data_IF_658002527542
#
_entry.id   IF_658002527542
#
_cell.length_a   1.000
_cell.length_b   1.000
_cell.length_c   1.000
_cell.angle_alpha   90.00
_cell.angle_beta   90.00
_cell.angle_gamma   90.00
#
_symmetry.space_group_name_H-M   'P 1'
#
loop_
_entity.id
_entity.type
_entity.pdbx_description
1 polymer ?
#
# COMPACT_ATOMS: atom_id res chain seq x y z
N UNK A 1 -1.73 18.26 -13.96
CA UNK A 1 -0.90 18.27 -12.61
C UNK A 1 -0.61 16.39 -12.54
N UNK A 2 0.32 16.45 -12.00
CA UNK A 2 0.56 14.94 -12.46
C UNK A 2 0.17 14.64 -10.45
N UNK A 3 0.56 13.17 -10.53
CA UNK A 3 0.18 12.34 -8.56
C UNK A 3 0.20 13.33 -8.25
N UNK A 4 -0.70 13.05 -6.85
CA UNK A 4 0.01 13.84 -5.67
C UNK A 4 0.72 13.06 -4.99
N UNK A 5 1.69 13.29 -3.65
CA UNK A 5 2.90 12.59 -3.01
C UNK A 5 1.70 11.96 -1.93
N UNK A 6 0.69 12.62 -1.29
CA UNK A 6 0.29 12.27 -0.46
C UNK A 6 -1.13 10.79 -0.75
N UNK A 7 -1.34 10.45 -2.17
CA UNK A 7 -1.75 9.46 -2.53
C UNK A 7 -0.80 8.14 -2.57
N UNK A 8 0.30 8.30 -2.65
CA UNK A 8 1.34 6.99 -2.63
C UNK A 8 1.41 6.78 -1.46
N UNK A 9 1.41 7.58 -0.48
CA UNK A 9 1.74 7.81 0.81
C UNK A 9 0.53 7.10 1.46
N UNK A 10 -0.37 7.39 1.37
CA UNK A 10 -2.00 6.65 1.68
C UNK A 10 -1.96 5.24 0.76
N UNK A 11 -1.58 5.16 0.27
CA UNK A 11 -1.45 3.56 -0.15
C UNK A 11 -0.91 2.64 1.17
N UNK A 12 0.39 3.13 1.51
CA UNK A 12 0.77 2.17 2.95
C UNK A 12 0.23 2.42 4.12
N UNK A 13 0.02 3.21 4.12
CA UNK A 13 -0.98 3.59 5.53
C UNK A 13 -2.38 2.88 5.22
N UNK A 14 -3.20 2.49 4.16
CA UNK A 14 -4.41 2.15 3.64
C UNK A 14 -3.87 0.78 4.50
N UNK A 15 -3.21 -0.02 3.83
CA UNK A 15 -2.77 -1.46 4.11
C UNK A 15 -2.83 -1.67 5.74
N UNK A 16 -1.91 -0.68 6.04
CA UNK A 16 -1.46 -1.14 7.59
C UNK A 16 -2.69 -0.14 8.67
N UNK A 17 -4.22 0.25 8.04
CA UNK A 17 -5.18 0.74 9.26
C UNK A 17 -6.11 -0.29 10.05
N UNK A 18 -6.13 -0.47 11.14
CA UNK A 18 -6.56 -1.70 11.80
C UNK A 18 -8.07 -1.29 11.92
N UNK A 19 -9.10 -0.20 11.73
CA UNK A 19 -10.09 -0.14 11.23
C UNK A 19 -10.26 -0.51 10.27
N UNK A 20 -11.64 -1.79 10.28
CA UNK A 20 -12.01 -2.14 8.86
C UNK A 20 -12.56 -0.87 8.29
N UNK A 21 -13.63 0.21 8.69
CA UNK A 21 -14.70 0.93 8.34
C UNK A 21 -13.73 2.03 7.71
N UNK A 22 -12.56 2.63 8.34
CA UNK A 22 -11.80 3.62 7.79
C UNK A 22 -10.77 3.30 6.98
N UNK A 23 -10.87 1.52 6.69
CA UNK A 23 -9.55 1.14 5.99
C UNK A 23 -10.28 1.34 4.26
N UNK A 24 -11.96 1.17 4.65
CA UNK A 24 -12.88 0.82 3.83
C UNK A 24 -13.09 2.15 2.60
N UNK A 25 -12.87 3.30 4.01
CA UNK A 25 -13.18 4.56 3.43
C UNK A 25 -12.40 5.18 2.67
N UNK A 26 -11.03 4.52 3.16
CA UNK A 26 -9.58 5.08 2.32
C UNK A 26 -9.68 4.83 0.86
N UNK A 27 -9.96 3.46 0.95
CA UNK A 27 -9.55 2.56 -0.70
C UNK A 27 -10.93 3.32 -1.48
N UNK A 28 -11.83 3.66 -0.73
CA UNK A 28 -12.67 3.74 -1.69
C UNK A 28 -12.35 5.38 -2.27
N UNK A 29 -11.80 6.05 -1.61
CA UNK A 29 -11.29 7.23 -1.85
C UNK A 29 -10.01 7.35 -2.32
N UNK A 30 -8.87 6.73 -2.42
CA UNK A 30 -7.45 6.84 -2.88
C UNK A 30 -7.70 5.65 -4.03
N UNK A 31 -8.35 4.65 -4.04
CA UNK A 31 -8.32 3.63 -5.55
C UNK A 31 -9.46 3.84 -6.20
N UNK A 32 -8.98 3.71 -7.77
CA UNK A 32 -9.99 3.52 -8.25
C UNK A 32 -10.84 2.35 -8.41
N UNK A 33 -12.13 2.49 -9.17
CA UNK A 33 -12.95 1.12 -9.04
C UNK A 33 -12.48 0.49 -9.42
N UNK A 34 -11.24 0.29 -10.56
CA UNK A 34 -11.17 -1.14 -11.24
C UNK A 34 -9.16 -1.58 -10.91
N UNK A 35 -9.12 -0.75 -9.67
CA UNK A 35 -7.38 -0.67 -9.37
C UNK A 35 -6.91 -2.05 -9.60
N UNK A 36 -6.07 -2.30 -9.63
CA UNK A 36 -5.31 -3.98 -9.54
C UNK A 36 -3.90 -3.85 -8.30
N UNK A 37 -4.30 -4.14 -7.20
CA UNK A 37 -2.98 -4.57 -6.51
C UNK A 37 -1.89 -6.14 -6.89
N UNK A 38 -0.75 -5.93 -7.18
CA UNK A 38 -0.20 -7.04 -7.32
C UNK A 38 0.79 -7.73 -6.30
N UNK A 39 0.80 -8.48 -5.51
CA UNK A 39 1.62 -8.89 -4.84
C UNK A 39 3.13 -9.85 -5.18
N UNK A 40 4.12 -9.95 -4.05
CA UNK A 40 5.02 -10.43 -4.58
C UNK A 40 4.94 -12.28 -4.87
N UNK A 41 4.10 -12.26 -4.16
CA UNK A 41 3.60 -14.05 -3.93
C UNK A 41 2.53 -14.54 -5.16
N UNK A 42 2.55 -13.51 -6.22
CA UNK A 42 1.82 -14.07 -6.90
C UNK A 42 0.55 -13.96 -7.02
N UNK A 43 -0.43 -13.20 -6.29
CA UNK A 43 -1.47 -12.53 -6.22
C UNK A 43 -1.80 -11.60 -6.93
N UNK A 44 -2.84 -11.49 -7.61
CA UNK A 44 -3.35 -10.19 -8.17
C UNK A 44 -4.87 -10.13 -7.97
N UNK A 45 -4.72 -8.79 -6.98
CA UNK A 45 -6.63 -8.47 -6.67
C UNK A 45 -6.87 -7.70 -7.48
N UNK A 46 -8.12 -7.48 -7.93
CA UNK A 46 -8.79 -6.83 -8.53
C UNK A 46 -9.64 -5.80 -7.92
N UNK A 47 -9.87 -4.45 -8.21
CA UNK A 47 -10.59 -3.74 -7.80
C UNK A 47 -10.93 -3.96 -6.29
N UNK A 48 -11.59 -2.77 -5.66
CA UNK A 48 -12.08 -2.35 -4.65
C UNK A 48 -11.97 -2.80 -3.53
N UNK A 49 -12.62 -3.62 -3.32
CA UNK A 49 -13.76 -5.15 -2.75
C UNK A 49 -11.85 -6.53 -2.20
N UNK A 50 -11.78 -6.58 -3.44
CA UNK A 50 -10.47 -7.44 -3.20
C UNK A 50 -9.72 -7.02 -2.77
N UNK A 51 -9.07 -5.41 -2.76
CA UNK A 51 -7.89 -4.79 -2.40
C UNK A 51 -8.23 -4.81 -0.54
N UNK A 52 -9.33 -4.41 -0.33
CA UNK A 52 -10.07 -4.38 1.28
C UNK A 52 -9.53 -5.65 1.63
N UNK A 53 -10.27 -6.73 0.49
CA UNK A 53 -10.00 -7.94 1.54
C UNK A 53 -8.74 -8.32 1.92
N UNK A 54 -7.94 -8.16 0.67
CA UNK A 54 -6.46 -8.53 1.15
C UNK A 54 -5.24 -7.79 1.76
N UNK A 55 -5.98 -6.28 2.12
CA UNK A 55 -5.45 -5.77 3.09
C UNK A 55 -6.10 -6.32 4.87
N UNK A 56 -7.11 -6.40 4.75
CA UNK A 56 -7.38 -7.08 5.66
C UNK A 56 -7.12 -8.56 6.39
N UNK A 57 -6.67 -9.53 5.43
CA UNK A 57 -5.78 -10.43 5.68
C UNK A 57 -4.35 -10.04 6.14
N UNK A 58 -3.65 -9.50 5.19
CA UNK A 58 -2.47 -8.82 6.04
C UNK A 58 -2.70 -8.65 7.18
N UNK A 59 -3.41 -7.71 7.72
CA UNK A 59 -3.38 -7.04 8.80
C UNK A 59 -3.66 -8.40 10.10
N UNK A 60 -4.80 -8.95 9.76
CA UNK A 60 -5.13 -9.99 10.84
C UNK A 60 -4.11 -11.22 10.53
N UNK A 61 -3.57 -11.06 10.18
CA UNK A 61 -1.90 -12.14 10.05
C UNK A 61 -0.70 -11.34 10.69
N UNK A 62 -1.10 -9.86 10.95
CA UNK A 62 0.24 -9.33 11.82
C UNK A 62 -0.09 -8.46 12.15
N UNK A 63 -1.52 -8.45 13.61
CA UNK A 63 -2.06 -7.09 14.01
C UNK A 63 -1.31 -6.18 14.70
N UNK A 64 -0.57 -6.82 15.07
CA UNK A 64 0.83 -5.65 15.67
C UNK A 64 1.50 -5.17 14.55
N UNK A 65 1.53 -4.98 13.50
CA UNK A 65 2.55 -4.43 12.71
C UNK A 65 2.46 -3.31 12.21
N UNK A 66 3.05 -1.73 12.50
CA UNK A 66 3.07 -1.23 11.62
C UNK A 66 3.57 -0.95 10.02
N UNK A 67 3.21 -0.21 9.04
CA UNK A 67 4.09 0.51 8.43
C UNK A 67 4.65 1.86 8.42
N UNK A 68 6.02 1.60 8.27
CA UNK A 68 6.68 2.58 8.32
C UNK A 68 7.39 3.23 7.25
N UNK A 69 6.75 4.47 6.66
CA UNK A 69 7.89 5.21 5.52
C UNK A 69 8.95 5.56 5.42
N UNK A 70 10.19 4.86 5.12
CA UNK A 70 11.42 5.33 5.31
C UNK A 70 11.98 6.52 4.64
N UNK A 71 11.08 7.24 3.18
CA UNK A 71 11.60 8.12 2.98
C UNK A 71 10.28 8.89 2.49
N UNK A 72 10.13 9.72 1.82
CA UNK A 72 9.35 11.00 1.34
C UNK A 72 8.90 10.24 -0.08
N UNK A 73 7.99 9.58 -0.55
CA UNK A 73 7.42 9.36 -1.73
C UNK A 73 8.27 10.31 -2.91
N UNK A 74 8.76 9.47 -3.58
CA UNK A 74 8.79 10.08 -4.95
C UNK A 74 7.90 9.46 -6.39
N UNK A 75 8.08 10.48 -7.07
CA UNK A 75 6.94 10.74 -8.21
C UNK A 75 7.71 10.93 -9.52
N UNK A 76 7.05 10.52 -10.44
CA UNK A 76 7.42 10.22 -11.99
C UNK A 76 6.53 10.14 -13.17
N UNK A 77 5.80 11.84 -13.71
CA UNK A 77 4.67 11.58 -14.35
C UNK A 77 3.75 11.21 -13.10
N UNK A 78 3.44 9.95 -13.62
CA UNK A 78 2.00 8.93 -12.77
C UNK A 78 2.24 8.02 -12.00
N UNK A 79 3.60 7.98 -12.09
CA UNK A 79 3.96 6.66 -10.98
C UNK A 79 4.75 7.16 -9.98
N UNK A 80 4.65 6.26 -8.73
CA UNK A 80 5.62 6.96 -7.66
C UNK A 80 6.07 5.48 -7.03
N UNK A 81 6.45 5.72 -6.27
CA UNK A 81 7.34 4.67 -5.14
C UNK A 81 7.25 4.84 -4.40
N UNK A 82 7.17 4.03 -3.01
CA UNK A 82 7.44 3.97 -1.56
C UNK A 82 7.92 3.20 -0.97
N UNK A 83 8.99 3.11 0.08
CA UNK A 83 9.81 2.33 0.33
C UNK A 83 9.40 2.76 1.57
N UNK A 84 9.60 1.56 2.21
CA UNK A 84 8.65 1.22 3.64
C UNK A 84 9.38 -0.50 4.60
N UNK A 85 8.90 0.14 6.01
CA UNK A 85 9.96 -1.27 6.74
C UNK A 85 8.30 -1.84 7.19
N UNK A 86 8.11 -2.54 7.79
CA UNK A 86 6.62 -3.26 8.28
C UNK A 86 6.82 -4.25 10.26
N UNK A 87 6.77 -3.97 10.96
CA UNK A 87 6.80 -4.94 12.32
C UNK A 87 6.55 -4.28 13.35
N UNK A 88 6.71 -4.83 14.38
CA UNK A 88 5.92 -4.87 15.35
C UNK A 88 6.80 -3.58 16.06
N UNK A 89 6.09 -2.41 16.51
CA UNK A 89 6.91 -1.12 17.50
C UNK A 89 8.00 -1.18 18.03
N UNK A 90 9.04 -0.60 17.74
CA UNK A 90 10.27 -0.88 19.19
C UNK A 90 10.98 -1.87 18.91
N UNK A 91 10.75 -2.90 17.60
CA UNK A 91 11.54 -3.71 17.31
C UNK A 91 12.04 -4.05 15.89
N UNK A 92 13.11 -4.44 16.11
CA UNK A 92 13.68 -4.75 13.77
C UNK A 92 12.59 -5.05 13.52
N UNK A 93 12.79 -4.37 11.68
CA UNK A 93 11.83 -4.52 10.76
C UNK A 93 11.72 -6.04 10.39
N UNK A 94 10.43 -6.75 10.86
CA UNK A 94 9.78 -7.58 10.15
C UNK A 94 10.31 -8.12 8.66
N UNK A 95 9.62 -6.88 7.84
CA UNK A 95 9.50 -7.11 6.40
C UNK A 95 9.82 -5.48 5.74
N UNK A 96 10.32 -5.37 4.77
CA UNK A 96 10.43 -3.98 3.95
C UNK A 96 10.16 -4.55 2.88
N UNK A 97 9.88 -3.46 1.85
CA UNK A 97 9.62 -3.42 0.33
C UNK A 97 9.41 -2.14 -0.10
N UNK A 98 9.53 -2.38 -1.19
CA UNK A 98 9.32 -0.83 -1.96
C UNK A 98 7.34 -1.37 -3.04
N UNK A 99 6.42 -0.25 -2.71
CA UNK A 99 5.68 -0.12 -3.51
C UNK A 99 5.74 0.75 -4.92
N UNK A 100 5.64 0.43 -6.26
CA UNK A 100 5.53 1.00 -7.15
C UNK A 100 4.02 1.08 -7.50
N UNK A 101 3.37 2.61 -7.49
CA UNK A 101 2.15 2.70 -7.57
C UNK A 101 1.73 3.79 -8.92
N UNK A 102 0.93 3.29 -9.71
CA UNK A 102 0.70 4.48 -11.02
C UNK A 102 -0.84 4.83 -10.58
N UNK A 103 -0.72 6.16 -10.89
CA UNK A 103 -1.96 7.13 -10.47
C UNK A 103 -3.05 7.32 -12.00
N UNK A 104 -4.06 7.44 -12.31
CA UNK A 104 -5.06 7.85 -13.19
C UNK A 104 -5.95 9.43 -12.76
N UNK A 105 -5.88 9.72 -13.14
CA UNK A 105 -6.95 11.08 -12.85
C UNK A 105 -7.31 11.23 -11.12
N UNK A 106 -5.79 11.18 -10.45
CA UNK A 106 -5.74 11.92 -8.90
C UNK A 106 -5.83 10.28 -8.14
N UNK A 107 -6.18 9.14 -8.67
CA UNK A 107 -6.37 8.22 -7.90
C UNK A 107 -5.57 6.73 -8.30
N UNK A 108 -5.35 5.66 -7.43
CA UNK A 108 -4.17 5.00 -7.98
C UNK A 108 -4.97 3.92 -8.56
N UNK A 109 -4.50 3.63 -9.82
CA UNK A 109 -5.07 2.44 -10.98
C UNK A 109 -4.17 1.24 -10.38
N UNK A 110 -2.72 1.12 -10.04
CA UNK A 110 -2.09 -0.24 -9.19
C UNK A 110 -1.02 -0.05 -8.86
N UNK A 111 -1.04 -0.86 -8.17
CA UNK A 111 -0.19 -1.09 -6.63
C UNK A 111 0.94 -2.51 -7.55
N UNK A 112 2.60 -2.21 -7.17
CA UNK A 112 3.33 -3.41 -7.64
C UNK A 112 3.97 -3.46 -6.08
N UNK A 113 3.89 -4.68 -5.45
CA UNK A 113 4.54 -4.61 -3.90
C UNK A 113 5.29 -5.49 -4.58
N UNK A 114 6.97 -5.05 -3.60
CA UNK A 114 8.23 -5.77 -4.06
C UNK A 114 8.51 -5.98 -2.75
N UNK A 115 9.08 -7.38 -2.20
CA UNK A 115 9.52 -7.29 -0.97
C UNK A 115 11.12 -7.13 -1.05
N UNK A 116 11.76 -6.47 0.28
CA UNK A 116 13.43 -6.37 -0.13
C UNK A 116 13.82 -7.57 0.40
N UNK A 117 15.25 -7.87 0.34
CA UNK A 117 15.66 -8.65 1.19
C UNK A 117 16.52 -8.50 2.39
N UNK A 118 16.17 -8.92 3.78
CA UNK A 118 16.75 -8.10 4.66
C UNK A 118 17.57 -8.91 5.60
N UNK A 119 18.37 -9.98 4.45
CA UNK A 119 19.67 -10.60 5.41
C UNK A 119 20.61 -9.50 5.07
#
# INVERSE_FOLDING_TARGET
MGSRPDAFFGSTQTVGENDPVRRRAAIDEIFHEDAVFYDPQGGIFRGRDEIDRIAGVIKATHPDFEYQPLFPPEELGDAGRVRWVSGTPGKPPAYAGTDFIVARNGRIASVYLFFDNLA
#
